data_IF_956495150418
#
_entry.id   IF_956495150418
#
_cell.length_a   1.000
_cell.length_b   1.000
_cell.length_c   1.000
_cell.angle_alpha   90.00
_cell.angle_beta   90.00
_cell.angle_gamma   90.00
#
_symmetry.space_group_name_H-M   'P 1'
#
loop_
_entity.id
_entity.type
_entity.pdbx_description
1 polymer ?
#
# COMPACT_ATOMS: atom_id res chain seq x y z
N UNK A 1 5.69 7.08 31.29
CA UNK A 1 6.25 5.82 30.71
C UNK A 1 7.42 5.16 31.29
N UNK A 2 8.51 6.12 31.46
CA UNK A 2 9.03 5.31 31.98
C UNK A 2 9.28 4.70 33.89
N UNK A 3 8.18 5.70 34.51
CA UNK A 3 7.71 5.10 35.89
C UNK A 3 6.71 4.24 35.77
N UNK A 4 5.74 4.35 34.96
CA UNK A 4 4.94 3.85 34.42
C UNK A 4 5.35 2.00 34.37
N UNK A 5 6.49 2.09 33.57
CA UNK A 5 6.80 0.74 33.39
C UNK A 5 7.65 -0.14 34.36
N UNK A 6 8.04 0.79 35.36
CA UNK A 6 9.05 0.21 36.45
C UNK A 6 7.79 -0.29 37.68
N UNK A 7 6.91 0.87 37.94
CA UNK A 7 6.03 0.76 39.01
C UNK A 7 4.81 -0.01 38.51
N UNK A 8 4.34 -0.43 37.57
CA UNK A 8 3.16 -0.87 36.72
C UNK A 8 3.92 -2.61 36.84
N UNK A 9 3.38 -3.90 37.70
CA UNK A 9 3.70 -4.94 38.18
C UNK A 9 3.38 -6.08 36.89
N UNK A 10 1.71 -5.30 36.67
CA UNK A 10 1.83 -6.10 35.26
C UNK A 10 3.03 -6.09 33.38
N UNK A 11 3.90 -5.03 33.47
CA UNK A 11 4.72 -5.46 33.03
C UNK A 11 5.75 -6.62 33.15
N UNK A 12 6.15 -6.39 34.60
CA UNK A 12 7.29 -7.52 35.02
C UNK A 12 6.74 -8.57 35.10
N UNK A 13 5.34 -9.24 35.32
CA UNK A 13 4.45 -10.16 35.48
C UNK A 13 5.03 -10.99 33.99
N UNK A 14 4.14 -10.20 32.97
CA UNK A 14 4.23 -10.16 31.49
C UNK A 14 5.73 -10.64 31.04
N UNK A 15 6.49 -9.88 31.14
CA UNK A 15 7.77 -9.84 30.75
C UNK A 15 8.35 -11.55 31.09
N UNK A 16 8.23 -11.53 32.61
CA UNK A 16 8.38 -13.23 33.20
C UNK A 16 7.89 -14.66 32.82
N UNK A 17 6.52 -13.39 32.26
CA UNK A 17 5.55 -15.10 31.26
C UNK A 17 5.56 -15.15 30.00
N UNK A 18 6.38 -14.05 29.19
CA UNK A 18 7.33 -14.25 28.22
C UNK A 18 8.43 -14.57 27.93
N UNK A 19 9.11 -14.56 29.06
CA UNK A 19 10.67 -15.66 29.32
C UNK A 19 10.39 -16.72 29.19
N UNK A 20 9.38 -17.31 30.08
CA UNK A 20 9.18 -18.51 30.60
C UNK A 20 8.34 -19.57 29.04
N UNK A 21 7.48 -18.78 28.30
CA UNK A 21 7.36 -19.22 27.21
C UNK A 21 7.95 -19.40 26.00
N UNK A 22 9.25 -18.29 26.02
CA UNK A 22 10.33 -18.47 25.30
C UNK A 22 11.28 -19.71 25.60
N UNK A 23 11.56 -20.37 26.94
CA UNK A 23 12.33 -20.93 27.40
C UNK A 23 11.27 -22.42 27.20
N UNK A 24 9.89 -22.33 27.10
CA UNK A 24 9.49 -23.94 27.02
C UNK A 24 9.40 -24.11 25.66
N UNK A 25 9.69 -23.11 24.61
CA UNK A 25 9.34 -23.37 23.24
C UNK A 25 9.26 -24.66 22.44
N UNK A 26 8.11 -25.57 21.89
CA UNK A 26 8.90 -26.60 21.88
C UNK A 26 9.90 -27.21 20.27
N UNK A 27 10.24 -25.95 20.34
CA UNK A 27 11.38 -26.43 18.88
C UNK A 27 12.34 -24.88 18.96
N UNK A 28 13.66 -25.79 18.80
CA UNK A 28 14.94 -24.53 18.65
C UNK A 28 15.08 -23.69 17.63
N UNK A 29 15.26 -22.52 18.05
CA UNK A 29 15.53 -21.39 16.89
C UNK A 29 17.00 -22.72 15.67
N UNK A 30 17.41 -23.03 16.29
CA UNK A 30 18.34 -23.73 14.97
C UNK A 30 17.16 -24.16 14.00
N UNK A 31 16.54 -25.30 14.87
CA UNK A 31 16.14 -26.37 13.90
C UNK A 31 14.87 -25.83 13.44
N UNK A 32 14.19 -24.88 13.71
CA UNK A 32 13.71 -23.93 13.07
C UNK A 32 13.90 -23.28 11.43
N UNK A 33 15.05 -22.78 12.18
CA UNK A 33 15.99 -22.90 10.57
C UNK A 33 16.10 -23.13 9.57
N UNK A 34 16.58 -24.57 10.24
CA UNK A 34 17.19 -25.66 9.18
C UNK A 34 16.15 -26.59 8.40
N UNK A 35 14.97 -26.64 9.57
CA UNK A 35 13.48 -26.82 8.59
C UNK A 35 13.03 -25.79 7.27
N UNK A 36 13.34 -24.45 7.75
CA UNK A 36 12.61 -23.49 6.64
C UNK A 36 13.68 -23.27 5.57
N UNK A 37 14.99 -23.61 5.69
CA UNK A 37 16.07 -23.96 4.64
C UNK A 37 15.72 -25.11 4.06
N UNK A 38 15.43 -26.58 4.68
CA UNK A 38 15.39 -27.28 3.90
C UNK A 38 14.19 -27.53 2.92
N UNK A 39 12.92 -26.93 3.82
CA UNK A 39 11.89 -26.63 2.81
C UNK A 39 12.33 -25.80 1.38
N UNK A 40 13.06 -24.28 1.88
CA UNK A 40 13.06 -23.82 0.69
C UNK A 40 14.15 -24.54 -0.60
N UNK A 41 15.23 -25.24 0.26
CA UNK A 41 16.20 -26.19 -0.58
C UNK A 41 15.23 -26.89 -1.60
N UNK A 42 14.18 -27.67 -0.87
CA UNK A 42 12.90 -28.72 -1.53
C UNK A 42 12.21 -28.32 -2.33
N UNK A 43 11.51 -27.22 -2.44
CA UNK A 43 10.18 -26.50 -2.80
C UNK A 43 10.55 -25.41 -3.29
N UNK A 44 11.94 -24.75 -3.22
CA UNK A 44 12.22 -23.53 -3.57
C UNK A 44 11.54 -22.69 -2.89
N UNK A 45 11.58 -21.32 -3.25
CA UNK A 45 11.18 -20.21 -2.29
C UNK A 45 9.32 -19.73 -2.47
N UNK A 46 8.95 -19.48 -1.36
CA UNK A 46 7.50 -19.53 -1.66
C UNK A 46 7.07 -18.58 -1.89
N UNK A 47 6.11 -18.35 -3.16
CA UNK A 47 5.27 -17.12 -3.97
C UNK A 47 4.37 -16.35 -2.87
N UNK A 48 3.91 -16.79 -1.42
CA UNK A 48 3.60 -16.32 -0.53
C UNK A 48 4.35 -15.24 0.15
N UNK A 49 5.62 -15.83 0.48
CA UNK A 49 6.56 -14.87 1.27
C UNK A 49 7.67 -13.75 0.06
N UNK A 50 7.66 -13.98 -1.28
CA UNK A 50 7.88 -13.09 -1.63
C UNK A 50 7.41 -11.64 -1.89
N UNK A 51 7.86 -10.41 -2.60
CA UNK A 51 7.63 -9.37 -3.17
C UNK A 51 6.95 -9.67 -4.57
N UNK A 52 5.45 -9.95 -4.67
CA UNK A 52 4.60 -10.04 -5.75
C UNK A 52 5.00 -9.16 -6.73
N UNK A 53 5.70 -7.80 -6.45
CA UNK A 53 6.36 -7.38 -7.13
C UNK A 53 7.46 -7.71 -8.12
N UNK A 54 8.01 -9.00 -7.81
CA UNK A 54 8.94 -9.86 -8.55
C UNK A 54 8.73 -10.32 -9.49
N UNK A 55 7.85 -10.66 -9.50
CA UNK A 55 6.79 -11.68 -10.39
C UNK A 55 5.72 -10.82 -11.44
N UNK A 56 5.86 -9.40 -11.00
CA UNK A 56 4.92 -8.53 -12.29
C UNK A 56 5.76 -7.96 -13.11
N UNK A 57 4.86 -8.05 -14.31
CA UNK A 57 5.08 -7.18 -15.86
C UNK A 57 5.48 -5.68 -15.90
N UNK A 58 6.08 -5.58 -16.76
CA UNK A 58 6.51 -3.92 -16.65
C UNK A 58 5.08 -2.87 -16.45
N UNK A 59 4.12 -3.62 -17.19
CA UNK A 59 2.89 -3.23 -17.44
C UNK A 59 1.92 -2.99 -16.03
N UNK A 60 1.96 -3.94 -14.80
CA UNK A 60 1.81 -4.11 -13.71
C UNK A 60 2.32 -3.39 -13.07
N UNK A 61 3.22 -3.19 -12.80
CA UNK A 61 4.58 -2.83 -12.09
C UNK A 61 3.94 -1.30 -11.98
N UNK A 62 3.55 -0.72 -12.98
CA UNK A 62 3.54 0.44 -13.49
C UNK A 62 2.40 1.31 -13.28
N UNK A 63 1.38 0.22 -13.15
CA UNK A 63 -0.29 0.65 -13.97
C UNK A 63 -0.57 1.35 -14.45
N UNK A 64 0.03 0.87 -16.21
CA UNK A 64 -0.19 1.84 -17.15
C UNK A 64 -1.08 1.61 -17.91
N UNK A 65 -2.43 0.78 -17.44
CA UNK A 65 -3.57 0.68 -18.08
C UNK A 65 -4.65 1.40 -17.08
N UNK A 66 -4.20 1.84 -15.81
CA UNK A 66 -4.78 3.14 -15.05
C UNK A 66 -4.46 4.41 -15.16
N UNK A 67 -3.17 4.45 -15.78
CA UNK A 67 -2.78 5.81 -16.63
C UNK A 67 -3.58 6.31 -17.43
N UNK A 68 -3.31 5.01 -18.82
CA UNK A 68 -4.14 5.38 -19.89
C UNK A 68 -5.44 5.98 -19.55
N UNK A 69 -5.99 5.18 -18.98
CA UNK A 69 -7.73 5.45 -18.77
C UNK A 69 -8.04 6.71 -17.94
N UNK A 70 -7.20 7.10 -16.98
CA UNK A 70 -6.76 8.34 -16.21
C UNK A 70 -6.68 9.24 -17.40
N UNK A 71 -5.69 9.60 -18.23
CA UNK A 71 -5.19 10.26 -19.48
C UNK A 71 -6.26 10.63 -20.34
N UNK A 72 -7.36 9.89 -20.45
CA UNK A 72 -8.44 9.57 -21.49
C UNK A 72 -9.41 10.02 -20.91
N UNK A 73 -9.89 10.19 -19.48
CA UNK A 73 -10.53 11.01 -18.97
C UNK A 73 -10.60 12.05 -18.64
N UNK A 74 -8.86 12.56 -17.92
CA UNK A 74 -8.48 13.63 -18.34
C UNK A 74 -8.68 14.53 -19.52
N UNK A 75 -8.30 14.61 -20.73
CA UNK A 75 -8.40 14.81 -22.27
C UNK A 75 -10.04 15.19 -22.02
N UNK A 76 -10.62 14.32 -22.21
CA UNK A 76 -12.61 14.77 -22.41
C UNK A 76 -12.60 15.51 -21.65
N UNK A 77 -12.14 15.18 -20.05
CA UNK A 77 -13.07 16.83 -19.34
C UNK A 77 -12.09 18.29 -19.16
N UNK A 78 -10.83 18.18 -19.35
CA UNK A 78 -10.57 19.11 -20.31
C UNK A 78 -11.17 19.70 -21.65
N UNK A 79 -11.18 19.09 -22.45
CA UNK A 79 -12.22 19.59 -23.76
C UNK A 79 -13.57 20.56 -23.31
N UNK A 80 -14.23 19.34 -22.55
CA UNK A 80 -15.79 19.99 -21.80
C UNK A 80 -14.99 21.38 -21.04
N UNK A 81 -14.67 21.32 -20.23
CA UNK A 81 -14.03 22.55 -20.03
C UNK A 81 -14.19 23.65 -20.58
N UNK A 82 -13.13 23.50 -21.78
CA UNK A 82 -13.06 24.49 -22.51
C UNK A 82 -14.12 25.27 -23.29
N UNK A 83 -14.91 23.87 -23.66
CA UNK A 83 -16.61 24.29 -24.48
C UNK A 83 -17.23 24.84 -23.60
N UNK A 84 -17.24 24.58 -22.49
CA UNK A 84 -18.11 25.17 -21.70
C UNK A 84 -17.93 26.47 -21.07
N UNK A 85 -16.25 27.14 -21.02
CA UNK A 85 -15.84 27.80 -20.39
C UNK A 85 -16.27 28.79 -22.09
N UNK A 86 -15.78 28.87 -22.85
CA UNK A 86 -15.66 29.35 -24.30
C UNK A 86 -17.54 29.75 -24.54
N UNK A 87 -18.38 29.24 -24.26
CA UNK A 87 -19.69 28.97 -24.21
C UNK A 87 -20.37 29.81 -23.69
N UNK A 88 -19.84 29.90 -22.12
CA UNK A 88 -20.36 30.59 -20.78
C UNK A 88 -19.69 32.62 -21.50
N UNK A 89 -18.14 32.32 -22.09
CA UNK A 89 -17.69 33.57 -22.10
C UNK A 89 -18.67 34.24 -23.42
N UNK A 90 -18.84 33.08 -24.87
CA UNK A 90 -19.69 33.88 -25.59
C UNK A 90 -21.25 34.60 -25.26
N UNK A 91 -21.25 33.66 -24.27
CA UNK A 91 -22.69 34.16 -23.70
C UNK A 91 -23.02 35.42 -22.92
N UNK A 92 -22.11 35.64 -21.94
CA UNK A 92 -21.63 37.04 -21.39
C UNK A 92 -21.54 38.33 -22.45
N UNK A 93 -20.86 37.71 -23.57
CA UNK A 93 -20.31 38.82 -24.63
C UNK A 93 -21.80 39.13 -25.60
N UNK A 94 -22.32 38.28 -25.61
CA UNK A 94 -23.63 38.58 -25.86
C UNK A 94 -24.89 39.15 -25.38
N UNK A 95 -25.19 38.94 -23.95
CA UNK A 95 -25.69 39.61 -22.89
C UNK A 95 -24.96 41.31 -22.63
N UNK A 96 -23.59 41.47 -22.83
CA UNK A 96 -23.00 42.73 -22.88
C UNK A 96 -23.78 43.61 -24.14
N UNK A 97 -23.38 42.98 -25.34
CA UNK A 97 -23.72 44.24 -26.60
C UNK A 97 -25.18 44.01 -26.70
N UNK A 98 -26.54 43.46 -26.09
CA UNK A 98 -27.48 43.79 -26.11
C UNK A 98 -27.99 44.78 -25.00
N UNK A 99 -27.27 44.91 -23.80
CA UNK A 99 -27.60 45.85 -22.88
C UNK A 99 -27.28 47.26 -22.98
N UNK A 100 -26.10 47.38 -24.09
CA UNK A 100 -25.64 48.81 -24.31
C UNK A 100 -26.67 49.13 -25.66
#
# INVERSE_FOLDING_TARGET
LLKELMENPEYAENSKRVARMLAKKPFSSKEKLLKYVDFAAEFGPSSALRPQSQDMSFIEYHNLDIIFVAGIVTIISSYLFIKLTAYALRRLIRKKVKNE
#
